data_IF_931792348101
#
_entry.id   IF_931792348101
#
_cell.length_a   1.000
_cell.length_b   1.000
_cell.length_c   1.000
_cell.angle_alpha   90.00
_cell.angle_beta   90.00
_cell.angle_gamma   90.00
#
_symmetry.space_group_name_H-M   'P 1'
#
loop_
_entity.id
_entity.type
_entity.pdbx_description
1 polymer ?
#
# COMPACT_ATOMS: atom_id res chain seq x y z
N UNK A 1 -17.48 17.92 -22.51
CA UNK A 1 -16.43 17.95 -22.37
C UNK A 1 -16.05 17.63 -20.83
N UNK A 2 -16.80 18.63 -20.21
CA UNK A 2 -16.13 18.36 -18.98
C UNK A 2 -16.02 17.71 -17.86
N UNK A 3 -17.05 16.36 -17.90
CA UNK A 3 -16.97 14.93 -17.16
C UNK A 3 -15.80 14.28 -17.78
N UNK A 4 -15.44 14.05 -18.76
CA UNK A 4 -14.57 13.28 -18.96
C UNK A 4 -12.93 13.59 -18.41
N UNK A 5 -12.71 15.06 -18.09
CA UNK A 5 -11.50 15.59 -17.57
C UNK A 5 -11.73 16.01 -16.35
N UNK A 6 -12.82 15.98 -15.55
CA UNK A 6 -12.91 15.19 -13.79
C UNK A 6 -12.67 13.99 -13.82
N UNK A 7 -13.04 12.93 -14.35
CA UNK A 7 -13.01 11.54 -14.48
C UNK A 7 -11.29 10.94 -14.96
N UNK A 8 -10.65 11.97 -15.71
CA UNK A 8 -9.37 11.84 -16.02
C UNK A 8 -8.52 12.34 -14.47
N UNK A 9 -8.66 13.44 -14.33
CA UNK A 9 -8.47 14.03 -12.98
C UNK A 9 -8.09 13.49 -12.20
N UNK A 10 -9.34 12.59 -11.56
CA UNK A 10 -9.85 11.42 -10.51
C UNK A 10 -9.03 10.51 -10.55
N UNK A 11 -9.05 9.92 -11.79
CA UNK A 11 -7.95 8.58 -12.13
C UNK A 11 -6.35 8.72 -11.42
N UNK A 12 -6.07 10.33 -12.45
CA UNK A 12 -4.44 10.32 -11.99
C UNK A 12 -4.10 10.94 -10.34
N UNK A 13 -4.74 11.07 -9.74
CA UNK A 13 -4.91 11.42 -8.18
C UNK A 13 -4.96 10.35 -7.43
N UNK A 14 -5.78 9.45 -7.71
CA UNK A 14 -5.97 8.21 -7.07
C UNK A 14 -5.12 7.41 -7.98
N UNK A 15 -4.97 7.30 -8.85
CA UNK A 15 -3.72 5.80 -8.88
C UNK A 15 -1.77 6.61 -8.89
N UNK A 16 -1.95 7.72 -9.05
CA UNK A 16 -0.16 8.65 -8.70
C UNK A 16 -0.44 9.12 -7.24
N UNK A 17 -1.01 10.44 -7.29
CA UNK A 17 -0.86 11.28 -5.60
C UNK A 17 -1.38 10.32 -4.74
N UNK A 18 -2.38 9.87 -4.32
CA UNK A 18 -2.99 9.07 -3.51
C UNK A 18 -2.55 7.70 -3.60
N UNK A 19 -1.57 7.19 -4.60
CA UNK A 19 -1.01 5.78 -4.92
C UNK A 19 -1.07 4.83 -3.28
N UNK A 20 -0.33 5.37 -2.24
CA UNK A 20 -0.04 4.79 -1.49
C UNK A 20 -0.33 5.46 -0.19
N UNK A 21 -0.68 4.09 0.64
CA UNK A 21 -1.82 4.35 1.80
C UNK A 21 -1.60 3.83 3.12
N UNK A 22 -0.07 4.05 3.14
CA UNK A 22 0.45 3.34 4.74
C UNK A 22 0.43 3.76 5.61
N UNK A 23 0.66 5.19 5.91
CA UNK A 23 0.47 6.26 6.66
C UNK A 23 -1.12 6.67 7.71
N UNK A 24 -0.71 7.01 9.16
CA UNK A 24 -2.30 8.02 8.83
C UNK A 24 -2.48 9.10 8.36
N UNK A 25 -1.84 9.89 7.92
CA UNK A 25 -1.47 10.52 7.08
C UNK A 25 -1.84 10.16 5.62
N UNK A 26 -1.63 9.39 5.07
CA UNK A 26 -1.81 9.29 3.92
C UNK A 26 -3.33 8.52 3.21
N UNK A 27 -3.09 7.76 4.20
CA UNK A 27 -4.96 7.37 4.52
C UNK A 27 -6.04 8.44 4.74
N UNK A 28 -5.98 9.75 5.98
CA UNK A 28 -6.66 10.81 5.87
C UNK A 28 -6.04 11.37 4.35
N UNK A 29 -5.49 12.04 3.94
CA UNK A 29 -5.46 12.70 2.88
C UNK A 29 -6.48 12.08 1.92
N UNK A 30 -6.43 10.47 1.24
CA UNK A 30 -6.80 10.11 0.28
C UNK A 30 -8.40 10.22 0.84
N UNK A 31 -8.85 9.82 2.07
CA UNK A 31 -10.80 9.39 2.47
C UNK A 31 -10.72 10.92 3.04
N UNK A 32 -10.02 12.37 3.39
CA UNK A 32 -10.64 13.73 2.80
C UNK A 32 -10.76 14.08 1.08
N UNK A 33 -9.90 13.59 0.09
CA UNK A 33 -9.88 13.92 -0.80
C UNK A 33 -11.25 13.44 -1.64
N UNK A 34 -11.61 11.16 -1.31
CA UNK A 34 -12.57 10.58 -1.66
C UNK A 34 -14.17 11.00 -1.43
N UNK A 35 -13.99 12.03 0.01
CA UNK A 35 -15.45 12.10 0.35
C UNK A 35 -15.80 13.70 -0.43
N UNK A 36 -14.36 14.71 -0.61
CA UNK A 36 -14.78 15.70 -0.71
C UNK A 36 -15.71 15.85 -2.36
N UNK A 37 -14.96 14.21 -3.15
CA UNK A 37 -15.41 14.29 -4.52
C UNK A 37 -16.50 13.54 -4.40
N UNK A 38 -17.04 12.77 -4.01
CA UNK A 38 -17.99 12.20 -3.68
C UNK A 38 -19.03 13.06 -3.38
N UNK A 39 -19.36 14.06 -2.21
CA UNK A 39 -20.34 15.08 -1.90
C UNK A 39 -20.78 15.86 -2.69
N UNK A 40 -19.47 16.37 -3.90
CA UNK A 40 -19.74 17.06 -5.18
C UNK A 40 -20.54 16.49 -6.07
N UNK A 41 -20.73 14.70 -6.32
CA UNK A 41 -21.70 14.46 -6.65
C UNK A 41 -23.46 13.94 -5.81
N UNK A 42 -23.32 13.59 -4.71
CA UNK A 42 -24.41 13.40 -3.46
C UNK A 42 -23.85 13.88 -2.15
N UNK A 43 -24.97 13.48 -1.02
CA UNK A 43 -25.26 14.26 0.34
C UNK A 43 -25.18 12.79 0.98
N UNK A 44 -25.52 11.89 0.92
CA UNK A 44 -25.71 10.67 1.81
C UNK A 44 -24.74 9.88 1.61
N UNK A 45 -23.73 10.15 2.12
CA UNK A 45 -22.16 9.80 2.54
C UNK A 45 -21.84 10.26 3.96
N UNK A 46 -21.90 8.86 4.71
CA UNK A 46 -21.83 8.62 6.24
C UNK A 46 -19.93 8.16 6.38
N UNK A 47 -19.28 8.68 7.41
CA UNK A 47 -18.16 8.36 7.75
C UNK A 47 -17.94 7.69 8.74
N UNK A 48 -17.70 6.59 8.76
CA UNK A 48 -17.79 6.20 10.23
C UNK A 48 -16.32 5.87 11.00
N UNK A 49 -15.51 6.18 11.79
CA UNK A 49 -14.60 6.05 12.38
C UNK A 49 -14.59 4.63 13.58
N UNK A 50 -14.23 3.79 13.31
CA UNK A 50 -13.64 2.84 14.22
C UNK A 50 -12.45 3.29 15.07
N UNK A 51 -11.96 3.34 16.21
CA UNK A 51 -11.05 3.51 17.12
C UNK A 51 -10.83 2.01 17.89
N UNK A 52 -10.74 1.39 17.77
CA UNK A 52 -10.28 -0.46 18.88
C UNK A 52 -9.52 -0.50 18.76
N UNK A 53 -8.87 -0.55 20.03
CA UNK A 53 -6.87 -1.11 20.03
C UNK A 53 -6.58 -1.87 19.22
N UNK A 54 -7.23 -3.17 18.71
CA UNK A 54 -6.77 -4.16 17.46
C UNK A 54 -6.90 -3.21 16.08
N UNK A 55 -7.90 -2.33 15.36
CA UNK A 55 -8.45 -1.63 14.81
C UNK A 55 -8.49 -0.04 14.74
N UNK A 56 -8.07 0.53 14.45
CA UNK A 56 -8.33 1.84 13.50
C UNK A 56 -8.53 2.37 12.48
N UNK A 57 -9.59 2.59 12.04
CA UNK A 57 -9.65 2.71 10.40
C UNK A 57 -11.06 3.47 10.56
N UNK A 58 -11.21 3.96 9.17
CA UNK A 58 -12.00 5.01 8.69
C UNK A 58 -13.18 4.40 7.60
N UNK A 59 -14.75 3.48 7.87
CA UNK A 59 -15.15 3.42 6.77
C UNK A 59 -15.85 4.55 6.10
N UNK A 60 -16.47 4.53 4.76
CA UNK A 60 -16.86 5.24 4.19
C UNK A 60 -18.14 4.42 3.65
N UNK A 61 -19.36 4.99 4.30
CA UNK A 61 -20.70 4.16 3.66
C UNK A 61 -21.41 5.55 2.20
N UNK A 62 -22.08 4.98 1.62
CA UNK A 62 -22.39 5.69 0.55
C UNK A 62 -23.37 4.99 0.06
N UNK A 63 -24.67 5.77 0.30
CA UNK A 63 -26.36 5.57 0.15
C UNK A 63 -26.78 4.84 1.55
N UNK A 64 -28.31 4.24 1.45
CA UNK A 64 -28.47 3.64 2.10
C UNK A 64 -28.84 1.89 2.21
N UNK A 65 -27.71 1.34 3.02
CA UNK A 65 -27.07 -0.13 3.25
C UNK A 65 -28.25 -0.94 3.63
N UNK A 66 -29.71 -0.30 4.40
CA UNK A 66 -30.24 -1.87 4.48
C UNK A 66 -31.41 -1.81 3.33
N UNK A 67 -31.89 -0.72 2.74
CA UNK A 67 -32.62 -0.86 1.25
C UNK A 67 -32.30 -1.03 -0.19
N UNK A 68 -30.67 -1.15 0.03
CA UNK A 68 -29.59 -1.45 -1.00
C UNK A 68 -30.18 -2.78 -1.87
N UNK A 69 -30.45 -2.98 -2.59
CA UNK A 69 -30.65 -4.35 -3.75
C UNK A 69 -29.22 -4.78 -4.34
N UNK A 70 -28.03 -3.96 -3.83
CA UNK A 70 -27.04 -3.96 -4.55
C UNK A 70 -26.12 -3.45 -3.45
N UNK A 71 -25.10 -4.14 -3.28
CA UNK A 71 -23.63 -3.57 -1.85
C UNK A 71 -22.67 -3.99 -2.52
N UNK A 72 -21.70 -2.69 -3.15
CA UNK A 72 -20.21 -2.48 -3.55
C UNK A 72 -19.62 -2.50 -2.69
N UNK A 73 -18.50 -3.16 -2.01
CA UNK A 73 -17.09 -3.12 -0.70
C UNK A 73 -16.46 -3.26 -2.14
N UNK A 74 -15.15 -1.73 -1.19
CA UNK A 74 -13.73 -2.49 -1.76
C UNK A 74 -12.94 -1.49 -0.38
N UNK A 75 -11.79 -2.05 -0.36
CA UNK A 75 -10.63 -1.36 0.32
C UNK A 75 -9.50 -0.40 -0.09
N UNK A 76 -9.55 0.61 0.48
CA UNK A 76 -8.86 1.56 -0.05
C UNK A 76 -7.44 1.41 0.52
N UNK A 77 -6.93 0.34 1.27
CA UNK A 77 -5.62 0.59 2.09
C UNK A 77 -4.87 -0.34 1.28
N UNK A 78 -3.42 0.10 1.32
CA UNK A 78 -2.41 -0.50 0.47
C UNK A 78 -2.01 -1.98 0.84
N UNK A 79 -2.05 -3.20 0.13
CA UNK A 79 -1.45 -3.57 0.93
C UNK A 79 -0.02 -3.94 1.29
N UNK A 80 0.28 -4.37 1.82
CA UNK A 80 2.14 -4.69 2.35
C UNK A 80 2.50 -5.44 0.82
N UNK A 81 3.94 -5.19 0.63
CA UNK A 81 4.59 -5.37 -0.57
C UNK A 81 4.46 -7.13 -0.32
N UNK A 82 4.72 -7.87 -1.04
CA UNK A 82 4.70 -9.08 -1.41
C UNK A 82 5.01 -9.74 -2.53
N UNK A 83 5.82 -10.90 -2.83
CA UNK A 83 6.55 -11.25 -4.08
C UNK A 83 5.14 -11.72 -4.80
N UNK A 84 4.96 -11.58 -5.83
CA UNK A 84 3.97 -11.95 -7.40
C UNK A 84 2.32 -10.93 -7.05
N UNK A 85 1.55 -11.65 -7.54
CA UNK A 85 -0.05 -10.81 -7.83
C UNK A 85 -0.64 -10.70 -6.44
N UNK A 86 -1.34 -9.69 -6.14
CA UNK A 86 -2.04 -9.31 -5.06
C UNK A 86 -3.60 -10.20 -5.38
N UNK A 87 -4.22 -11.35 -4.66
CA UNK A 87 -5.47 -11.55 -4.45
C UNK A 87 -6.20 -11.00 -3.45
N UNK A 88 -7.07 -9.95 -3.85
CA UNK A 88 -7.84 -9.08 -2.51
C UNK A 88 -8.71 -10.28 -1.96
N UNK A 89 -8.98 -10.41 -0.52
CA UNK A 89 -9.88 -11.25 -0.05
C UNK A 89 -8.79 -12.25 0.64
N UNK A 90 -8.00 -12.72 -0.03
CA UNK A 90 -6.90 -13.62 0.50
C UNK A 90 -5.77 -13.36 1.16
N UNK A 91 -6.17 -13.07 2.46
CA UNK A 91 -4.96 -12.89 3.48
C UNK A 91 -4.19 -14.15 4.04
N UNK A 92 -4.43 -15.29 3.70
CA UNK A 92 -3.48 -16.66 3.82
C UNK A 92 -2.74 -16.61 2.77
N UNK A 93 -2.64 -16.42 1.29
CA UNK A 93 -2.30 -16.31 0.60
C UNK A 93 -0.84 -15.21 0.81
N UNK A 94 -1.43 -14.06 0.78
CA UNK A 94 -0.95 -12.66 1.23
C UNK A 94 0.31 -12.84 2.26
N UNK A 95 -0.01 -13.71 3.37
CA UNK A 95 0.85 -13.79 4.63
C UNK A 95 2.05 -14.62 3.76
N UNK A 96 1.83 -16.04 3.26
CA UNK A 96 2.80 -16.66 2.44
C UNK A 96 3.89 -15.86 1.85
N UNK A 97 2.90 -15.28 0.94
CA UNK A 97 4.04 -14.59 -0.07
C UNK A 97 4.65 -13.35 0.95
N UNK A 98 4.43 -12.72 1.35
CA UNK A 98 5.19 -11.58 2.11
C UNK A 98 6.16 -12.10 3.39
N UNK A 99 6.12 -13.44 3.52
CA UNK A 99 7.14 -14.22 4.38
C UNK A 99 8.26 -14.96 2.92
N UNK A 100 7.77 -15.57 2.43
CA UNK A 100 8.81 -15.79 1.49
C UNK A 100 9.67 -14.63 0.78
N UNK A 101 8.74 -13.32 0.71
CA UNK A 101 9.48 -12.52 0.13
C UNK A 101 10.39 -12.24 1.02
N UNK A 102 10.84 -12.13 2.16
CA UNK A 102 11.36 -11.66 3.42
C UNK A 102 12.56 -12.99 3.62
N UNK A 103 12.06 -14.00 3.51
CA UNK A 103 13.42 -15.18 3.40
C UNK A 103 14.17 -14.57 2.16
N UNK A 104 13.46 -14.51 1.10
CA UNK A 104 14.58 -14.30 0.05
C UNK A 104 15.78 -13.46 -0.20
N UNK A 105 14.70 -12.39 0.83
CA UNK A 105 15.92 -11.19 1.04
C UNK A 105 16.94 -11.63 1.41
N UNK A 106 16.48 -11.99 3.30
CA UNK A 106 17.57 -12.43 4.31
C UNK A 106 18.29 -13.49 3.03
N UNK A 107 18.13 -14.72 2.43
CA UNK A 107 19.51 -15.57 1.81
C UNK A 107 20.35 -14.62 1.44
N UNK A 108 19.54 -13.77 0.51
CA UNK A 108 20.47 -12.70 -0.63
C UNK A 108 21.13 -12.00 0.17
N UNK A 109 21.40 -11.17 1.28
CA UNK A 109 21.74 -10.41 1.72
C UNK A 109 22.95 -11.46 2.51
N UNK A 110 22.56 -12.66 2.92
CA UNK A 110 23.71 -13.75 3.51
C UNK A 110 24.37 -14.04 2.99
N UNK A 111 24.02 -14.09 1.74
CA UNK A 111 25.16 -14.82 0.25
C UNK A 111 26.22 -13.70 0.18
N UNK A 112 25.53 -12.39 0.03
CA UNK A 112 26.84 -11.11 -0.12
C UNK A 112 27.36 -11.15 1.08
N UNK A 113 27.09 -11.12 1.72
CA UNK A 113 27.95 -10.94 3.30
C UNK A 113 28.98 -12.07 3.01
N UNK A 114 28.54 -13.48 2.96
CA UNK A 114 29.54 -14.24 2.87
C UNK A 114 30.56 -14.01 1.43
N UNK A 115 29.58 -14.13 0.37
CA UNK A 115 30.78 -13.37 -0.81
C UNK A 115 31.84 -12.30 -0.31
N UNK A 116 31.32 -10.91 0.41
CA UNK A 116 32.21 -10.30 0.64
C UNK A 116 33.40 -10.74 1.75
N UNK A 117 32.73 -11.19 2.09
CA UNK A 117 33.93 -12.16 3.52
C UNK A 117 35.01 -12.76 2.90
N UNK A 118 34.45 -13.57 1.78
CA UNK A 118 35.43 -14.97 0.82
C UNK A 118 36.50 -13.86 0.13
N UNK A 119 35.96 -12.46 -0.56
CA UNK A 119 36.91 -11.41 -1.31
C UNK A 119 37.75 -10.71 0.26
N UNK A 120 37.65 -10.88 1.00
CA UNK A 120 37.78 -9.85 2.17
C UNK A 120 39.31 -11.31 2.60
N UNK A 121 38.83 -11.75 2.94
CA UNK A 121 39.69 -13.08 3.49
C UNK A 121 40.95 -13.47 2.67
N UNK A 122 40.63 -13.21 0.69
CA UNK A 122 41.61 -13.74 -0.11
C UNK A 122 42.40 -12.77 -0.48
N UNK A 123 42.76 -11.62 -0.18
CA UNK A 123 43.07 -9.94 -0.36
C UNK A 123 43.26 -8.91 1.39
N UNK A 124 43.54 -9.47 2.15
CA UNK A 124 43.19 -8.20 3.34
C UNK A 124 43.69 -6.77 2.74
N UNK A 125 45.00 -7.25 2.16
CA UNK A 125 45.73 -5.32 1.66
C UNK A 125 45.56 -4.46 0.82
N UNK A 126 44.32 -5.22 -0.13
CA UNK A 126 43.72 -4.13 -1.19
C UNK A 126 42.20 -3.74 -1.25
N UNK A 127 41.53 -4.16 -0.25
CA UNK A 127 40.17 -3.57 -0.40
C UNK A 127 39.99 -2.32 0.53
N UNK A 128 40.99 -1.58 1.52
CA UNK A 128 41.27 -0.43 2.19
C UNK A 128 41.55 0.45 0.64
N UNK A 129 42.51 0.12 -0.19
CA UNK A 129 43.30 1.03 -1.31
C UNK A 129 42.07 1.11 -1.73
N UNK A 130 40.82 0.67 -2.47
CA UNK A 130 39.75 1.04 -3.27
C UNK A 130 38.81 2.05 -2.72
N UNK A 131 38.57 2.52 -1.52
CA UNK A 131 37.90 3.11 -0.96
C UNK A 131 38.47 4.53 -0.35
N UNK A 132 40.14 4.42 -1.20
CA UNK A 132 40.89 5.80 -0.37
C UNK A 132 41.04 6.85 -1.80
N UNK A 133 40.29 6.57 -2.44
CA UNK A 133 40.35 7.42 -3.83
C UNK A 133 39.60 9.03 -3.27
#
# INVERSE_FOLDING_TARGET
>A
MKKNELFRDWEFRYRYIYRKRRTKKSKQRFLSALVSDIYSMRTDVTVIAYDTLAYRSKNIYVGDIEKAEKVICTYYDTPVHALGSYFMFDWKDQRKKTIYSILLSFILLFSLGWWGMMIYNKNPHHVFDLLSV
#
